data_IF_954564360956
#
_entry.id   IF_954564360956
#
_cell.length_a   1.000
_cell.length_b   1.000
_cell.length_c   1.000
_cell.angle_alpha   90.00
_cell.angle_beta   90.00
_cell.angle_gamma   90.00
#
_symmetry.space_group_name_H-M   'P 1'
#
loop_
_entity.id
_entity.type
_entity.pdbx_description
1 polymer ?
#
# COMPACT_ATOMS: atom_id res chain seq x y z
N UNK A 1 -3.54 -3.16 -22.30
CA UNK A 1 -2.90 -3.23 -20.96
C UNK A 1 -2.50 -4.72 -21.42
N UNK A 2 -1.51 -4.59 -21.05
CA UNK A 2 -0.33 -6.32 -20.70
C UNK A 2 0.04 -6.55 -19.62
N UNK A 3 0.09 -7.89 -19.50
CA UNK A 3 0.39 -8.72 -17.94
C UNK A 3 1.17 -9.75 -18.20
N UNK A 4 2.49 -10.07 -17.52
CA UNK A 4 3.23 -10.52 -17.56
C UNK A 4 3.34 -11.45 -16.69
N UNK A 5 3.19 -13.33 -16.50
CA UNK A 5 2.47 -13.66 -15.83
C UNK A 5 3.31 -14.92 -15.38
N UNK A 6 3.76 -15.42 -13.98
CA UNK A 6 4.56 -16.39 -14.16
C UNK A 6 3.81 -17.53 -14.51
N UNK A 7 4.36 -18.78 -14.95
CA UNK A 7 3.51 -20.27 -15.06
C UNK A 7 4.36 -20.59 -14.67
N UNK A 8 3.65 -21.88 -13.62
CA UNK A 8 4.97 -23.05 -13.01
C UNK A 8 5.30 -23.82 -14.19
N UNK A 9 6.82 -24.02 -13.73
CA UNK A 9 7.67 -25.08 -14.55
C UNK A 9 8.29 -25.83 -13.64
N UNK A 10 9.68 -26.78 -14.32
CA UNK A 10 9.74 -27.65 -13.43
C UNK A 10 11.04 -27.15 -12.34
N UNK A 11 11.63 -25.75 -13.27
CA UNK A 11 12.49 -25.02 -12.81
C UNK A 11 11.83 -24.08 -11.95
N UNK A 12 10.57 -23.77 -11.37
CA UNK A 12 10.25 -22.68 -10.55
C UNK A 12 8.60 -22.88 -10.40
N UNK A 13 8.75 -23.66 -9.38
CA UNK A 13 7.37 -24.02 -8.70
C UNK A 13 6.69 -23.04 -8.19
N UNK A 14 6.91 -21.97 -8.05
CA UNK A 14 5.74 -20.71 -7.48
C UNK A 14 4.42 -21.03 -7.98
N UNK A 15 3.60 -20.59 -7.47
CA UNK A 15 2.13 -20.23 -7.42
C UNK A 15 1.68 -19.66 -8.89
N UNK A 16 0.86 -19.59 -10.13
CA UNK A 16 1.01 -18.90 -10.92
C UNK A 16 0.54 -17.32 -10.30
N UNK A 17 1.05 -16.30 -11.07
CA UNK A 17 0.95 -14.68 -10.38
C UNK A 17 1.28 -13.72 -11.79
N UNK A 18 0.73 -12.95 -11.35
CA UNK A 18 1.24 -11.39 -11.96
C UNK A 18 2.25 -11.10 -11.48
N UNK A 19 3.54 -10.77 -12.26
CA UNK A 19 4.90 -10.26 -12.12
C UNK A 19 4.61 -8.66 -12.50
N UNK A 20 4.02 -8.87 -13.70
CA UNK A 20 4.38 -7.15 -14.05
C UNK A 20 2.90 -6.76 -15.10
N UNK A 21 2.75 -5.45 -15.03
CA UNK A 21 1.07 -5.11 -15.38
C UNK A 21 1.52 -4.07 -15.56
N UNK A 22 0.80 -3.73 -17.51
CA UNK A 22 1.21 -2.27 -18.19
C UNK A 22 0.05 -2.15 -18.55
N UNK A 23 -0.01 -0.39 -19.03
CA UNK A 23 -0.80 0.43 -19.49
C UNK A 23 0.01 0.64 -21.06
N UNK A 24 -0.51 -0.05 -22.39
CA UNK A 24 -0.10 0.81 -23.67
C UNK A 24 -0.47 1.70 -23.65
N UNK A 25 -0.02 3.05 -24.00
CA UNK A 25 -0.60 4.00 -25.01
C UNK A 25 -0.70 3.84 -26.42
N UNK A 26 -1.28 4.91 -26.90
CA UNK A 26 -1.97 5.00 -27.88
C UNK A 26 -0.10 5.39 -28.95
N UNK A 27 0.33 6.14 -28.19
CA UNK A 27 1.88 6.37 -28.37
C UNK A 27 2.99 5.44 -28.79
N UNK A 28 2.43 4.63 -28.15
CA UNK A 28 3.66 3.02 -27.77
C UNK A 28 4.50 3.13 -26.28
N UNK A 29 4.38 4.13 -25.79
CA UNK A 29 4.63 4.33 -24.61
C UNK A 29 4.04 3.39 -23.74
N UNK A 30 4.93 2.60 -22.61
CA UNK A 30 4.21 1.99 -21.38
C UNK A 30 4.41 2.56 -20.14
N UNK A 31 3.43 2.63 -19.33
CA UNK A 31 3.52 2.58 -18.14
C UNK A 31 3.22 1.41 -17.12
N UNK A 32 4.35 1.25 -16.09
CA UNK A 32 3.71 0.64 -14.79
C UNK A 32 2.01 0.94 -14.27
N UNK A 33 1.34 -0.50 -14.04
CA UNK A 33 0.24 -0.72 -12.87
C UNK A 33 0.73 -0.67 -11.80
N UNK A 34 0.58 -0.33 -10.71
CA UNK A 34 0.60 -0.14 -9.10
C UNK A 34 -0.21 -1.15 -8.78
N UNK A 35 -0.09 -1.78 -8.13
CA UNK A 35 -0.80 -3.21 -8.06
C UNK A 35 -1.81 -1.86 -6.70
N UNK A 36 -3.43 -2.71 -7.09
CA UNK A 36 -4.14 -1.90 -6.16
C UNK A 36 -4.03 -2.78 -5.14
N UNK A 37 -4.01 -2.70 -3.64
CA UNK A 37 -3.54 -3.20 -2.59
C UNK A 37 -4.68 -2.50 -1.89
N UNK A 38 -5.61 -2.46 -1.33
CA UNK A 38 -6.24 -1.49 -0.76
C UNK A 38 -6.09 -1.69 0.71
N UNK A 39 -5.04 -0.66 1.38
CA UNK A 39 -4.74 -0.95 2.98
C UNK A 39 -5.76 -0.25 3.74
N UNK A 40 -5.40 -0.91 4.85
CA UNK A 40 -6.55 -0.20 6.11
C UNK A 40 -5.89 1.04 7.07
N UNK A 41 -6.04 2.12 6.49
CA UNK A 41 -5.67 3.53 6.87
C UNK A 41 -6.30 4.63 5.88
N UNK A 42 -7.69 5.18 5.33
CA UNK A 42 -7.62 6.59 5.11
C UNK A 42 -8.25 7.08 6.57
N UNK A 43 -7.20 7.87 7.64
CA UNK A 43 -7.59 8.99 8.24
C UNK A 43 -7.61 10.57 7.55
N UNK A 44 -7.43 10.25 6.59
CA UNK A 44 -8.01 12.08 6.08
C UNK A 44 -9.56 11.82 5.73
N UNK A 45 -10.12 12.49 6.68
CA UNK A 45 -11.48 12.93 7.02
C UNK A 45 -11.06 14.42 6.20
N UNK A 46 -11.99 14.23 5.07
CA UNK A 46 -12.44 15.48 4.31
C UNK A 46 -13.51 15.44 4.82
N UNK A 47 -13.80 16.57 6.11
CA UNK A 47 -14.37 17.57 7.03
C UNK A 47 -14.92 18.56 5.88
N UNK A 48 -16.25 18.53 5.14
CA UNK A 48 -16.55 19.29 4.68
C UNK A 48 -18.11 19.26 4.36
N UNK A 49 -19.25 19.50 4.36
CA UNK A 49 -20.01 20.03 4.54
C UNK A 49 -20.96 20.59 6.03
N UNK A 50 -21.31 22.23 6.11
CA UNK A 50 -21.93 23.27 6.55
C UNK A 50 -23.50 22.39 6.90
N UNK A 51 -23.81 23.23 8.00
CA UNK A 51 -23.93 24.49 8.39
C UNK A 51 -25.04 24.75 9.53
N UNK A 52 -24.86 25.66 10.40
CA UNK A 52 -24.26 26.89 11.25
C UNK A 52 -24.23 26.65 13.01
N UNK A 53 -23.49 27.32 13.51
CA UNK A 53 -23.84 28.45 14.20
C UNK A 53 -22.59 29.00 15.44
N UNK A 54 -22.38 29.64 15.92
CA UNK A 54 -21.40 31.12 16.20
C UNK A 54 -20.56 30.65 17.10
N UNK A 55 -18.96 31.25 16.67
CA UNK A 55 -18.51 32.03 17.67
C UNK A 55 -17.03 32.22 17.49
N UNK A 56 -16.43 33.50 16.94
CA UNK A 56 -15.15 34.04 17.59
C UNK A 56 -13.72 33.37 17.20
N UNK A 57 -12.67 33.46 16.44
CA UNK A 57 -12.04 35.04 16.23
C UNK A 57 -10.96 35.23 15.03
N UNK A 58 -10.85 36.29 14.59
CA UNK A 58 -9.69 36.35 14.38
C UNK A 58 -8.09 36.04 13.78
N UNK A 59 -7.59 35.38 13.19
CA UNK A 59 -6.12 35.52 13.04
C UNK A 59 -5.78 35.33 10.84
N UNK A 60 -6.08 36.67 10.47
CA UNK A 60 -5.60 37.80 9.51
C UNK A 60 -4.16 36.54 9.12
N UNK A 61 -4.41 37.09 7.65
CA UNK A 61 -3.31 37.19 6.72
C UNK A 61 -1.97 36.37 6.64
N UNK A 62 -2.16 36.05 5.36
CA UNK A 62 -0.70 36.46 3.75
C UNK A 62 -0.50 35.35 3.16
N UNK A 63 -1.18 34.94 1.78
CA UNK A 63 -0.90 34.49 0.90
C UNK A 63 0.24 35.70 -0.14
N UNK A 64 1.48 35.05 0.08
CA UNK A 64 2.27 35.10 -1.09
C UNK A 64 3.61 34.56 -1.36
N UNK A 65 4.08 34.06 -2.77
CA UNK A 65 4.80 34.08 -3.39
C UNK A 65 5.87 33.11 -3.39
N UNK A 66 5.74 32.33 -3.92
CA UNK A 66 6.88 30.88 -4.22
C UNK A 66 8.02 31.27 -4.78
N UNK A 67 9.37 30.34 -4.58
CA UNK A 67 10.29 29.94 -5.10
C UNK A 67 10.39 28.58 -4.60
N UNK A 68 10.82 27.38 -5.89
CA UNK A 68 11.18 26.15 -6.30
C UNK A 68 12.38 25.59 -4.80
N UNK A 69 11.76 24.83 -4.19
CA UNK A 69 12.33 23.83 -3.29
C UNK A 69 11.75 22.62 -4.09
N UNK A 70 12.69 21.56 -4.89
CA UNK A 70 12.36 20.03 -5.05
C UNK A 70 12.71 19.09 -3.84
N UNK A 71 11.57 19.18 -3.06
CA UNK A 71 11.54 18.56 -2.13
C UNK A 71 11.19 17.12 -2.80
N UNK A 72 12.53 16.62 -2.79
CA UNK A 72 11.79 14.70 -2.94
C UNK A 72 11.09 14.40 -1.69
N UNK A 73 10.07 14.79 -2.01
CA UNK A 73 9.25 13.67 -0.97
C UNK A 73 9.40 12.22 -0.94
N UNK A 74 10.13 11.95 0.53
CA UNK A 74 10.75 10.46 0.96
C UNK A 74 9.45 9.70 0.30
N UNK A 75 9.52 8.56 -0.05
CA UNK A 75 8.28 8.19 -0.02
C UNK A 75 7.66 7.66 0.96
N UNK A 76 6.43 8.28 0.53
CA UNK A 76 5.48 8.19 2.18
C UNK A 76 5.31 7.02 2.61
N UNK A 77 6.34 6.18 3.80
CA UNK A 77 6.14 5.20 4.48
C UNK A 77 5.36 5.16 5.43
N UNK A 78 3.78 4.98 4.99
CA UNK A 78 2.95 5.34 5.63
C UNK A 78 3.01 4.24 5.61
N UNK A 79 3.72 3.62 6.95
CA UNK A 79 3.62 2.28 7.56
C UNK A 79 2.65 1.89 7.94
N UNK A 80 1.87 1.52 7.24
CA UNK A 80 0.54 0.25 7.66
C UNK A 80 0.49 -0.48 8.85
N UNK A 81 0.41 0.16 9.79
CA UNK A 81 0.24 -0.99 10.83
C UNK A 81 -1.12 -2.02 11.03
N UNK A 82 -0.83 -2.66 11.25
CA UNK A 82 -1.63 -4.39 11.25
C UNK A 82 -2.69 -3.89 12.25
N UNK A 83 -4.54 -3.79 11.61
CA UNK A 83 -5.61 -3.34 12.57
C UNK A 83 -5.37 -4.14 13.57
N UNK A 84 -4.92 -5.19 13.57
CA UNK A 84 -5.17 -6.46 14.75
C UNK A 84 -4.72 -5.81 16.20
N UNK A 85 -3.32 -5.63 16.12
CA UNK A 85 -2.07 -5.86 17.13
C UNK A 85 -1.50 -4.31 17.12
N UNK A 86 -1.94 -3.30 15.83
CA UNK A 86 -1.15 -1.85 15.72
C UNK A 86 -0.05 -2.12 16.41
N UNK A 87 1.10 -2.64 16.35
CA UNK A 87 2.63 -2.99 16.32
C UNK A 87 3.28 -3.66 15.05
N UNK A 88 2.72 -4.32 14.31
CA UNK A 88 3.63 -4.77 13.73
C UNK A 88 2.92 -4.15 12.05
N UNK A 89 4.02 -4.32 11.15
CA UNK A 89 3.76 -3.05 9.43
C UNK A 89 3.15 -4.60 8.90
N UNK A 90 1.87 -4.20 8.59
CA UNK A 90 1.13 -5.06 6.91
C UNK A 90 1.88 -5.55 6.09
N UNK A 91 1.83 -6.37 5.89
CA UNK A 91 3.21 -7.41 5.04
C UNK A 91 1.99 -8.13 4.27
N UNK A 92 0.56 -8.58 4.51
CA UNK A 92 -0.22 -9.91 3.72
C UNK A 92 -0.97 -9.21 3.06
N UNK A 93 -1.34 -9.62 2.07
CA UNK A 93 -2.68 -9.38 1.41
C UNK A 93 -3.27 -10.85 1.59
N UNK A 94 -4.98 -10.71 1.24
CA UNK A 94 -5.70 -11.23 1.65
C UNK A 94 -6.34 -11.72 0.55
N UNK A 95 -6.57 -12.85 -0.72
CA UNK A 95 -7.57 -13.20 -1.34
C UNK A 95 -8.63 -13.21 -1.27
N UNK A 96 -9.91 -13.32 -2.02
CA UNK A 96 -10.09 -12.94 -3.29
C UNK A 96 -9.88 -11.26 -2.86
N UNK A 97 -10.00 -10.45 -1.66
CA UNK A 97 -10.82 -9.16 -1.05
C UNK A 97 -9.34 -8.22 -1.24
N UNK A 98 -7.88 -8.63 -1.51
CA UNK A 98 -7.04 -8.00 -1.92
C UNK A 98 -6.62 -6.80 -0.40
N UNK A 99 -6.94 -7.20 0.87
CA UNK A 99 -6.89 -6.22 1.74
C UNK A 99 -5.83 -6.69 2.26
N UNK A 100 -4.70 -5.53 2.98
CA UNK A 100 -3.43 -5.54 3.68
C UNK A 100 -3.67 -4.54 4.66
N UNK A 101 -4.07 -5.60 5.36
CA UNK A 101 -4.69 -5.32 7.07
C UNK A 101 -3.65 -6.07 8.29
N UNK A 102 -2.92 -7.14 7.75
CA UNK A 102 -2.13 -8.04 8.44
C UNK A 102 -0.94 -7.72 8.95
N UNK A 103 -0.38 -8.00 9.74
CA UNK A 103 1.37 -8.37 9.96
C UNK A 103 1.87 -9.60 10.15
N UNK A 104 2.65 -10.44 9.75
CA UNK A 104 3.37 -11.38 9.73
C UNK A 104 2.63 -12.02 11.23
N UNK A 105 2.89 -11.62 12.15
CA UNK A 105 2.30 -11.93 13.51
C UNK A 105 0.49 -12.43 13.61
N UNK A 106 -0.22 -11.48 12.71
CA UNK A 106 -1.67 -11.66 13.19
C UNK A 106 -1.87 -12.28 11.92
N UNK A 107 -1.71 -12.83 10.84
CA UNK A 107 -1.97 -13.16 9.79
C UNK A 107 -2.53 -15.01 9.80
N UNK A 108 -1.67 -15.74 10.42
CA UNK A 108 -2.11 -16.92 11.17
C UNK A 108 -3.38 -17.27 11.97
N UNK A 109 -3.93 -16.15 12.25
CA UNK A 109 -5.19 -16.39 13.34
C UNK A 109 -6.45 -16.15 12.58
N UNK A 110 -6.31 -15.63 11.29
CA UNK A 110 -7.47 -15.40 10.51
C UNK A 110 -7.77 -15.69 9.47
N UNK A 111 -8.79 -16.44 9.66
CA UNK A 111 -9.56 -17.22 8.24
C UNK A 111 -10.25 -16.31 7.60
N UNK A 112 -11.15 -15.07 8.06
CA UNK A 112 -11.68 -13.95 7.50
C UNK A 112 -10.67 -12.65 7.85
N UNK A 113 -11.33 -12.01 6.12
CA UNK A 113 -10.79 -10.49 6.43
C UNK A 113 -11.03 -9.63 6.98
N UNK A 114 -10.28 -9.07 8.43
CA UNK A 114 -10.86 -8.10 9.15
C UNK A 114 -11.70 -7.04 9.25
N UNK A 115 -11.13 -6.37 7.91
CA UNK A 115 -11.97 -5.28 7.12
C UNK A 115 -13.03 -5.70 6.73
N UNK A 116 -13.28 -7.28 6.03
CA UNK A 116 -14.26 -7.08 5.00
C UNK A 116 -15.67 -8.25 4.91
N UNK A 117 -15.15 -9.23 6.20
CA UNK A 117 -15.12 -10.53 6.44
C UNK A 117 -15.26 -11.71 5.60
N UNK A 118 -15.11 -11.13 4.33
CA UNK A 118 -14.47 -12.23 3.28
C UNK A 118 -13.39 -13.23 3.84
N UNK A 119 -14.07 -14.27 3.39
CA UNK A 119 -13.14 -15.91 3.55
C UNK A 119 -11.68 -16.09 2.96
N UNK A 120 -10.68 -15.79 3.64
CA UNK A 120 -9.81 -15.54 2.84
C UNK A 120 -9.10 -17.49 1.98
N UNK A 121 -9.12 -17.49 1.03
CA UNK A 121 -8.92 -18.71 0.07
C UNK A 121 -7.01 -18.33 -0.01
N UNK A 122 -6.40 -17.21 -0.08
CA UNK A 122 -5.47 -17.40 -0.87
C UNK A 122 -4.83 -16.11 0.22
N UNK A 123 -3.68 -15.96 0.69
CA UNK A 123 -2.41 -14.79 0.74
C UNK A 123 -1.08 -15.62 0.58
N UNK A 124 -0.10 -14.05 0.26
CA UNK A 124 0.85 -13.35 0.40
C UNK A 124 1.32 -12.23 0.90
N UNK A 125 2.78 -12.41 0.78
CA UNK A 125 3.29 -11.37 1.55
C UNK A 125 3.89 -10.40 0.27
N UNK A 126 3.89 -9.58 0.86
CA UNK A 126 4.43 -8.08 -0.02
C UNK A 126 5.58 -8.00 -0.27
N UNK A 127 6.27 -8.19 0.94
CA UNK A 127 8.25 -8.21 0.89
C UNK A 127 7.95 -9.70 1.79
N UNK A 128 9.52 -9.93 1.22
CA UNK A 128 9.95 -11.50 1.65
C UNK A 128 11.45 -10.50 2.38
N UNK A 129 11.46 -10.78 3.40
CA UNK A 129 12.91 -10.45 4.53
C UNK A 129 14.65 -10.57 3.76
N UNK A 130 14.04 -10.81 2.37
CA UNK A 130 15.86 -10.96 1.57
C UNK A 130 16.48 -10.16 0.92
N UNK A 131 15.95 -8.83 1.35
CA UNK A 131 16.61 -7.97 0.82
C UNK A 131 16.62 -6.85 2.06
N UNK A 132 16.68 -6.59 2.67
CA UNK A 132 17.02 -5.81 3.50
C UNK A 132 18.94 -5.82 4.53
N UNK A 133 18.52 -7.37 4.44
CA UNK A 133 20.09 -7.65 5.50
C UNK A 133 21.22 -6.88 4.68
N UNK A 134 21.04 -6.99 3.39
CA UNK A 134 22.08 -6.45 2.28
C UNK A 134 23.05 -5.36 2.54
N UNK A 135 22.46 -4.46 2.92
CA UNK A 135 23.01 -2.87 3.23
C UNK A 135 23.22 -2.38 4.51
N UNK A 136 22.92 -3.26 5.80
CA UNK A 136 23.69 -3.13 7.26
C UNK A 136 25.06 -4.19 6.67
N UNK A 137 25.58 -4.79 6.09
CA UNK A 137 26.58 -5.19 6.26
C UNK A 137 28.11 -4.20 5.30
N UNK A 138 27.34 -3.42 4.44
CA UNK A 138 28.60 -2.37 4.02
C UNK A 138 28.78 -1.18 4.62
N UNK A 139 28.96 -1.43 6.10
CA UNK A 139 29.17 0.16 6.57
C UNK A 139 29.65 -0.52 7.95
N UNK A 140 30.72 -1.91 8.33
CA UNK A 140 31.34 -2.08 9.22
C UNK A 140 32.78 -2.20 8.15
#
# INVERSE_FOLDING_TARGET
MVSVIHIPDQNYKLSCRILYQYLLLAQGQFHDLKQLFMSANNNSTPSNNSSPEEQSTDQSLLEKAGLSESEVDPPEENSKDCVVCQNGTVNWVLLPCRHTCLCDGCVKYFQQCPMCRQFVQESFALCSQKEQDKDKLKTL
#
